data_IF_450171612233
#
_entry.id   IF_450171612233
#
_cell.length_a   1.000
_cell.length_b   1.000
_cell.length_c   1.000
_cell.angle_alpha   90.00
_cell.angle_beta   90.00
_cell.angle_gamma   90.00
#
_symmetry.space_group_name_H-M   'P 1'
#
loop_
_entity.id
_entity.type
_entity.pdbx_description
1 polymer ?
#
# COMPACT_ATOMS: atom_id res chain seq x y z
N UNK A 1 34.01 -14.52 10.85
CA UNK A 1 33.80 -13.97 9.53
C UNK A 1 33.17 -12.95 9.73
N UNK A 2 32.89 -12.41 8.12
CA UNK A 2 32.43 -10.64 8.39
C UNK A 2 31.26 -10.24 9.04
N UNK A 3 31.23 -9.08 9.92
CA UNK A 3 29.55 -8.90 10.25
C UNK A 3 28.36 -9.37 9.36
N UNK A 4 27.71 -8.93 9.84
CA UNK A 4 26.35 -9.49 9.27
C UNK A 4 26.03 -7.87 8.28
N UNK A 5 26.33 -6.69 9.39
CA UNK A 5 26.01 -5.37 8.75
C UNK A 5 27.17 -5.58 7.42
N UNK A 6 28.63 -5.66 7.28
CA UNK A 6 29.49 -5.54 5.91
C UNK A 6 28.44 -6.85 5.02
N UNK A 7 28.02 -7.60 5.32
CA UNK A 7 28.07 -8.86 4.29
C UNK A 7 26.39 -8.37 3.56
N UNK A 8 25.62 -7.64 4.59
CA UNK A 8 24.08 -6.71 3.62
C UNK A 8 24.52 -5.80 3.23
N UNK A 9 25.12 -4.92 3.75
CA UNK A 9 25.71 -3.95 2.44
C UNK A 9 26.36 -4.06 1.54
N UNK A 10 27.51 -5.41 1.36
CA UNK A 10 27.67 -5.68 0.10
C UNK A 10 26.87 -6.39 -0.82
N UNK A 11 26.10 -7.17 -0.29
CA UNK A 11 25.36 -7.47 -1.00
C UNK A 11 24.19 -6.31 -1.94
N UNK A 12 23.47 -5.50 -0.99
CA UNK A 12 23.08 -4.19 -1.15
C UNK A 12 23.61 -3.16 -2.66
N UNK A 13 25.11 -2.93 -2.31
CA UNK A 13 25.90 -2.10 -3.08
C UNK A 13 25.66 -3.38 -4.36
N UNK A 14 25.98 -4.53 -4.45
CA UNK A 14 25.89 -5.85 -6.03
C UNK A 14 24.51 -5.38 -6.63
N UNK A 15 23.81 -5.40 -5.74
CA UNK A 15 22.22 -5.47 -6.11
C UNK A 15 22.16 -4.34 -7.13
N UNK A 16 22.87 -3.03 -6.80
CA UNK A 16 22.80 -1.97 -8.28
C UNK A 16 22.65 -2.05 -9.09
N UNK A 17 23.61 -3.14 -9.27
CA UNK A 17 23.73 -3.43 -10.72
C UNK A 17 22.77 -4.92 -10.87
N UNK A 18 21.39 -4.19 -12.42
CA UNK A 18 20.35 -5.27 -12.66
C UNK A 18 21.32 -6.84 -12.82
N UNK A 19 22.35 -6.51 -13.48
CA UNK A 19 22.47 -8.26 -14.67
C UNK A 19 23.69 -8.94 -13.13
N UNK A 20 24.19 -8.28 -12.54
CA UNK A 20 24.81 -9.16 -11.40
C UNK A 20 24.06 -10.36 -11.13
N UNK A 21 24.89 -11.55 -10.75
CA UNK A 21 24.01 -12.77 -10.43
C UNK A 21 25.30 -13.33 -8.86
N UNK A 22 24.31 -12.96 -7.94
CA UNK A 22 24.54 -13.46 -6.82
C UNK A 22 25.00 -15.19 -6.27
N UNK A 23 26.14 -15.23 -6.37
CA UNK A 23 26.67 -16.76 -5.95
C UNK A 23 26.72 -16.87 -4.60
N UNK A 24 27.09 -18.09 -3.56
CA UNK A 24 27.54 -18.45 -2.66
C UNK A 24 26.54 -17.85 -1.75
N UNK A 25 25.55 -17.36 -1.91
CA UNK A 25 24.61 -17.11 -0.67
C UNK A 25 24.15 -17.91 0.48
N UNK A 26 24.84 -19.46 0.08
CA UNK A 26 23.87 -20.34 0.84
C UNK A 26 25.18 -20.27 2.54
N UNK A 27 26.35 -19.89 1.88
CA UNK A 27 27.34 -20.06 3.26
C UNK A 27 27.25 -18.35 4.17
N UNK A 28 26.58 -17.91 3.97
CA UNK A 28 25.71 -16.26 4.91
C UNK A 28 25.11 -17.14 5.79
N UNK A 29 24.57 -18.48 5.93
CA UNK A 29 23.55 -18.98 6.71
C UNK A 29 24.56 -19.96 7.34
N UNK A 30 26.19 -20.15 7.39
CA UNK A 30 27.05 -20.29 8.48
C UNK A 30 27.47 -19.53 9.47
N UNK A 31 26.93 -18.39 8.86
CA UNK A 31 27.17 -17.29 10.28
C UNK A 31 26.45 -17.07 11.16
N UNK A 32 27.29 -17.25 12.54
CA UNK A 32 26.31 -17.31 13.95
C UNK A 32 25.77 -16.01 14.14
N UNK A 33 26.65 -14.70 14.13
CA UNK A 33 26.21 -13.52 14.18
C UNK A 33 24.69 -13.58 13.23
N UNK A 34 24.50 -13.72 12.39
CA UNK A 34 23.59 -13.85 11.76
C UNK A 34 22.30 -13.76 11.69
N UNK A 35 22.32 -15.36 13.26
CA UNK A 35 21.39 -15.59 13.49
C UNK A 35 21.43 -15.14 15.10
N UNK A 36 22.26 -14.09 15.32
CA UNK A 36 21.65 -13.57 16.79
C UNK A 36 21.00 -12.64 16.37
N UNK A 37 21.57 -11.81 14.92
CA UNK A 37 20.52 -10.45 14.37
C UNK A 37 19.14 -10.99 14.04
N UNK A 38 19.07 -12.04 13.72
CA UNK A 38 17.64 -12.57 13.32
C UNK A 38 17.00 -13.02 14.78
N UNK A 39 17.67 -13.18 15.59
CA UNK A 39 17.25 -13.66 16.88
C UNK A 39 16.69 -12.45 17.73
N UNK A 40 17.14 -11.64 17.55
CA UNK A 40 16.91 -10.10 18.01
C UNK A 40 15.63 -9.41 16.93
N UNK A 41 15.83 -9.62 15.99
CA UNK A 41 14.86 -9.27 15.37
C UNK A 41 13.37 -9.91 15.59
N UNK A 42 13.26 -11.37 15.82
CA UNK A 42 12.10 -11.80 15.94
C UNK A 42 11.81 -11.95 17.56
N UNK A 43 12.41 -11.30 18.35
CA UNK A 43 12.08 -11.35 20.46
C UNK A 43 11.66 -9.83 20.12
N UNK A 44 11.92 -9.15 19.29
CA UNK A 44 11.30 -7.51 19.40
C UNK A 44 9.50 -7.83 18.55
N UNK A 45 9.37 -8.95 18.27
CA UNK A 45 7.80 -8.98 17.47
C UNK A 45 7.12 -9.30 18.72
N UNK A 46 5.87 -8.73 18.45
CA UNK A 46 4.98 -9.58 18.94
C UNK A 46 4.42 -10.78 18.24
N UNK A 47 3.93 -12.18 19.30
CA UNK A 47 3.88 -13.42 18.43
C UNK A 47 5.03 -14.32 18.81
N UNK A 48 6.17 -13.75 19.46
CA UNK A 48 7.41 -14.54 19.24
C UNK A 48 7.11 -15.25 20.47
N UNK A 49 6.62 -15.48 21.52
CA UNK A 49 5.99 -16.66 22.05
C UNK A 49 5.33 -17.90 21.22
N UNK A 50 4.47 -17.40 20.46
CA UNK A 50 3.52 -18.42 19.56
C UNK A 50 4.43 -19.50 19.38
N UNK A 51 3.50 -20.78 19.65
CA UNK A 51 4.71 -21.90 19.51
C UNK A 51 4.26 -22.32 18.24
N UNK A 52 5.00 -23.00 17.84
CA UNK A 52 4.87 -24.21 16.07
C UNK A 52 4.36 -25.38 16.16
N UNK A 53 4.31 -26.33 15.30
CA UNK A 53 4.18 -27.46 15.46
C UNK A 53 4.86 -28.67 16.54
N UNK A 54 6.19 -28.14 16.86
CA UNK A 54 7.18 -28.70 17.87
C UNK A 54 6.54 -28.29 18.97
N UNK A 55 5.95 -27.38 19.53
CA UNK A 55 5.30 -26.64 20.75
C UNK A 55 6.49 -26.06 21.69
N UNK A 56 7.55 -25.51 20.58
CA UNK A 56 8.79 -24.96 21.30
C UNK A 56 8.26 -23.29 21.12
N UNK A 57 8.54 -22.54 22.16
CA UNK A 57 9.29 -20.96 22.16
C UNK A 57 10.39 -20.28 21.60
N UNK A 58 10.22 -18.84 21.56
CA UNK A 58 11.38 -18.49 21.82
C UNK A 58 12.26 -18.49 22.69
N UNK A 59 11.82 -18.66 24.18
CA UNK A 59 12.54 -19.08 25.53
C UNK A 59 13.40 -19.97 25.44
N UNK A 60 13.35 -21.29 24.73
CA UNK A 60 14.60 -22.28 24.51
C UNK A 60 15.99 -21.88 23.33
N UNK A 61 16.04 -20.19 23.22
CA UNK A 61 17.29 -20.38 22.67
C UNK A 61 18.32 -20.33 23.28
N UNK A 62 19.46 -21.36 22.74
CA UNK A 62 21.02 -21.45 22.94
C UNK A 62 22.25 -21.41 22.32
N UNK A 63 23.18 -20.94 22.26
CA UNK A 63 24.28 -20.67 21.35
C UNK A 63 25.05 -22.65 20.54
N UNK A 64 24.41 -23.48 21.52
CA UNK A 64 24.29 -24.61 21.31
C UNK A 64 23.35 -25.15 20.03
N UNK A 65 21.81 -24.24 19.73
CA UNK A 65 21.11 -24.76 19.17
C UNK A 65 21.32 -24.23 18.01
N UNK A 66 21.86 -22.70 18.03
CA UNK A 66 22.62 -21.99 16.53
C UNK A 66 23.67 -22.99 16.09
N UNK A 67 24.72 -23.16 16.84
CA UNK A 67 25.55 -24.25 16.20
C UNK A 67 25.11 -25.77 15.05
N UNK A 68 24.17 -26.31 15.98
CA UNK A 68 23.47 -27.38 15.84
C UNK A 68 22.80 -27.15 14.33
N UNK A 69 22.22 -26.09 13.98
CA UNK A 69 21.42 -25.56 12.92
C UNK A 69 22.28 -25.64 11.92
N UNK A 70 22.89 -25.20 12.56
CA UNK A 70 24.66 -24.24 11.41
C UNK A 70 24.90 -25.82 10.48
N UNK A 71 25.26 -26.89 11.53
CA UNK A 71 25.92 -27.58 11.16
C UNK A 71 24.56 -28.74 10.19
N UNK A 72 23.69 -28.97 10.52
CA UNK A 72 22.72 -29.33 9.52
C UNK A 72 22.60 -28.33 8.42
N UNK A 73 22.28 -27.25 8.52
CA UNK A 73 22.52 -26.69 7.19
C UNK A 73 23.64 -26.72 6.29
N UNK A 74 25.46 -27.13 6.80
CA UNK A 74 26.37 -27.12 6.24
C UNK A 74 25.81 -28.19 5.52
N UNK A 75 25.75 -29.57 6.01
CA UNK A 75 25.64 -30.67 5.54
C UNK A 75 23.98 -30.80 4.31
N UNK A 76 23.04 -30.00 4.17
CA UNK A 76 22.04 -29.96 3.45
C UNK A 76 21.33 -30.52 4.33
N UNK A 77 21.12 -31.41 5.56
CA UNK A 77 20.53 -32.18 6.10
C UNK A 77 19.24 -31.69 6.64
N UNK A 78 18.91 -30.23 6.90
CA UNK A 78 18.09 -29.30 7.36
C UNK A 78 16.77 -29.77 6.38
N UNK A 79 16.03 -29.85 7.43
CA UNK A 79 14.33 -30.13 6.38
C UNK A 79 13.33 -29.23 7.45
N UNK A 80 12.52 -28.27 6.96
CA UNK A 80 11.64 -27.63 7.60
C UNK A 80 10.24 -28.38 7.75
N UNK A 81 10.14 -27.99 9.33
CA UNK A 81 8.73 -28.79 10.03
C UNK A 81 7.50 -27.69 9.02
N UNK A 82 6.17 -28.74 9.01
CA UNK A 82 5.09 -28.32 8.64
C UNK A 82 4.83 -27.20 9.64
N UNK A 83 4.23 -26.13 9.25
CA UNK A 83 4.03 -25.00 9.83
C UNK A 83 2.84 -25.18 10.62
N UNK A 84 1.88 -24.89 11.63
CA UNK A 84 1.21 -25.17 12.55
C UNK A 84 0.13 -24.15 11.80
N UNK A 85 -1.34 -24.48 11.19
CA UNK A 85 -2.36 -23.69 10.90
C UNK A 85 -3.31 -23.32 12.49
N UNK A 86 -3.11 -21.98 11.98
CA UNK A 86 -4.38 -21.56 13.13
C UNK A 86 -5.04 -20.43 12.24
N UNK A 87 -6.31 -20.41 12.38
CA UNK A 87 -7.15 -19.55 11.84
C UNK A 87 -7.17 -18.03 13.01
N UNK A 88 -7.74 -16.73 12.14
CA UNK A 88 -7.77 -15.76 12.39
C UNK A 88 -9.01 -15.12 12.17
N UNK A 89 -10.28 -14.83 12.78
CA UNK A 89 -11.21 -13.98 12.11
C UNK A 89 -11.44 -13.44 11.26
N UNK A 90 -11.85 -12.95 9.76
CA UNK A 90 -12.01 -12.16 8.82
C UNK A 90 -13.25 -11.58 9.39
N UNK A 91 -13.03 -9.75 8.80
CA UNK A 91 -14.29 -8.88 9.08
C UNK A 91 -15.70 -9.47 8.80
N UNK A 92 -15.55 -10.17 7.66
CA UNK A 92 -16.63 -10.91 6.99
C UNK A 92 -16.96 -12.43 7.42
N UNK A 93 -16.77 -12.62 8.59
CA UNK A 93 -17.34 -14.16 9.26
C UNK A 93 -16.39 -14.84 8.47
N UNK A 94 -15.66 -14.87 7.97
CA UNK A 94 -14.82 -16.20 7.51
C UNK A 94 -13.53 -15.99 8.08
N UNK A 95 -12.88 -16.90 7.92
CA UNK A 95 -11.48 -17.24 8.69
C UNK A 95 -10.43 -16.63 8.00
N UNK A 96 -9.67 -16.25 8.67
CA UNK A 96 -8.04 -16.45 7.69
C UNK A 96 -7.36 -17.79 8.21
N UNK A 97 -6.72 -18.59 7.41
CA UNK A 97 -5.40 -19.65 8.03
C UNK A 97 -4.42 -18.78 7.75
N UNK A 98 -3.55 -19.43 9.23
CA UNK A 98 -2.06 -18.92 9.22
C UNK A 98 -1.74 -19.80 9.81
N UNK A 99 -0.24 -19.89 9.04
CA UNK A 99 0.53 -20.88 9.60
C UNK A 99 1.57 -20.37 10.31
N UNK A 100 1.86 -21.24 11.46
CA UNK A 100 3.13 -20.68 12.54
C UNK A 100 4.30 -21.35 12.54
N UNK A 101 5.03 -20.99 11.45
CA UNK A 101 6.13 -21.96 11.57
C UNK A 101 7.10 -22.33 13.27
N UNK A 102 7.92 -23.93 12.96
CA UNK A 102 8.86 -23.78 14.06
C UNK A 102 9.73 -22.59 14.67
N UNK A 103 10.47 -22.46 15.36
CA UNK A 103 11.13 -21.49 15.66
C UNK A 103 12.45 -21.43 15.23
N UNK A 104 12.90 -22.85 14.81
CA UNK A 104 14.31 -23.12 14.38
C UNK A 104 13.77 -22.54 13.00
N UNK A 105 12.74 -22.84 12.63
CA UNK A 105 12.36 -22.72 10.79
C UNK A 105 11.91 -20.79 10.93
N UNK A 106 11.55 -20.23 11.92
CA UNK A 106 11.85 -18.32 11.93
C UNK A 106 12.77 -17.98 11.93
N UNK A 107 14.04 -18.73 12.94
CA UNK A 107 15.17 -18.28 12.43
C UNK A 107 15.91 -18.09 10.83
N UNK A 108 16.09 -19.25 10.90
CA UNK A 108 16.50 -19.31 9.44
C UNK A 108 15.56 -18.38 8.30
N UNK A 109 14.44 -18.63 8.21
CA UNK A 109 13.65 -17.89 7.56
C UNK A 109 14.15 -16.53 7.75
N UNK A 110 14.39 -16.09 8.97
CA UNK A 110 14.52 -14.63 8.84
C UNK A 110 16.19 -14.42 7.88
N UNK A 111 16.99 -15.36 8.78
CA UNK A 111 18.45 -14.66 7.77
C UNK A 111 18.16 -14.31 6.11
N UNK A 112 17.11 -15.78 5.80
CA UNK A 112 17.08 -15.67 4.32
C UNK A 112 16.33 -14.40 3.74
N UNK A 113 15.40 -13.99 4.43
CA UNK A 113 14.63 -12.40 4.78
C UNK A 113 15.84 -11.93 4.68
N UNK A 114 16.84 -11.26 5.38
CA UNK A 114 17.58 -10.45 5.19
C UNK A 114 18.73 -10.37 4.18
N UNK A 115 18.97 -11.39 3.76
CA UNK A 115 19.74 -11.96 2.43
C UNK A 115 18.81 -11.36 1.56
N UNK A 116 17.47 -11.75 1.52
CA UNK A 116 16.86 -11.75 -0.07
C UNK A 116 16.62 -9.83 0.38
N UNK A 117 15.85 -9.55 1.38
CA UNK A 117 16.05 -7.73 1.40
C UNK A 117 16.66 -7.26 0.87
N UNK A 118 17.91 -7.37 1.40
CA UNK A 118 19.69 -6.38 0.47
C UNK A 118 19.60 -6.82 -0.63
N UNK A 119 18.90 -7.76 -1.24
CA UNK A 119 19.01 -8.05 -2.49
C UNK A 119 18.10 -7.08 -3.79
N UNK A 120 16.46 -7.30 -3.12
CA UNK A 120 15.76 -6.66 -3.63
C UNK A 120 15.02 -5.37 -3.50
N UNK A 121 15.91 -4.95 -2.01
CA UNK A 121 14.50 -3.90 -1.71
C UNK A 121 15.01 -2.59 -2.55
N UNK A 122 16.37 -2.44 -2.97
CA UNK A 122 17.10 -1.48 -3.69
C UNK A 122 16.08 -1.15 -5.03
N UNK A 123 15.68 -2.56 -5.53
CA UNK A 123 15.27 -2.28 -6.57
C UNK A 123 13.69 -2.55 -7.24
N UNK A 124 13.19 -2.39 -5.72
CA UNK A 124 11.71 -2.13 -6.71
C UNK A 124 10.99 -1.28 -6.63
N UNK A 125 10.19 -0.98 -7.27
CA UNK A 125 9.31 0.30 -7.83
C UNK A 125 8.96 1.03 -6.35
N UNK A 126 8.78 1.99 -6.92
CA UNK A 126 8.71 3.30 -5.93
C UNK A 126 7.08 2.90 -5.42
N UNK A 127 6.14 2.64 -6.26
CA UNK A 127 4.99 2.75 -6.38
C UNK A 127 4.07 1.20 -5.28
N UNK A 128 5.59 0.39 -4.76
CA UNK A 128 5.27 -0.68 -4.24
C UNK A 128 5.28 -0.54 -2.38
N UNK A 129 4.02 -0.71 -1.89
CA UNK A 129 4.62 0.07 -0.58
C UNK A 129 4.45 -1.18 0.66
N UNK A 130 3.40 -2.24 0.53
CA UNK A 130 3.29 -3.45 1.57
C UNK A 130 4.60 -4.27 2.11
N UNK A 131 4.45 -4.36 2.92
CA UNK A 131 5.60 -5.11 3.84
C UNK A 131 7.43 -4.85 3.13
N UNK A 132 7.50 -3.34 2.97
CA UNK A 132 8.88 -3.18 2.79
C UNK A 132 9.36 -2.14 4.08
N UNK A 133 10.73 -2.20 3.96
CA UNK A 133 11.01 -1.14 5.27
C UNK A 133 10.26 0.07 5.34
N UNK A 134 10.69 1.28 6.00
CA UNK A 134 9.88 2.70 5.99
C UNK A 134 8.77 2.54 5.16
N UNK A 135 8.15 1.89 4.52
CA UNK A 135 7.18 2.06 4.40
C UNK A 135 6.22 1.34 5.03
N UNK A 136 4.54 1.89 4.83
CA UNK A 136 3.05 1.90 5.30
C UNK A 136 2.11 2.07 4.69
N UNK A 137 0.98 1.48 4.90
CA UNK A 137 -0.34 1.73 4.52
C UNK A 137 -0.40 3.55 4.33
N UNK A 138 -0.01 4.20 4.98
CA UNK A 138 0.54 5.82 5.24
C UNK A 138 0.75 6.33 4.11
N UNK A 139 2.56 5.57 3.45
CA UNK A 139 3.38 5.87 2.09
C UNK A 139 2.19 5.26 1.26
N UNK A 140 1.32 4.30 1.25
CA UNK A 140 0.67 4.68 0.13
C UNK A 140 -0.34 5.57 -0.22
N UNK A 141 -0.54 5.89 1.03
CA UNK A 141 -2.02 6.64 0.89
C UNK A 141 -1.55 8.44 0.45
N UNK A 142 -0.21 8.61 0.72
CA UNK A 142 0.32 9.55 0.61
C UNK A 142 0.60 9.60 -1.24
N UNK A 143 1.15 8.81 -1.67
CA UNK A 143 1.60 8.45 -2.69
C UNK A 143 0.25 8.50 -3.77
N UNK A 144 -0.83 8.02 -3.03
CA UNK A 144 -2.14 8.13 -3.95
C UNK A 144 -2.49 9.58 -3.80
N UNK A 145 -2.31 10.40 -2.97
CA UNK A 145 -2.69 11.60 -2.67
C UNK A 145 -1.91 12.83 -3.13
N UNK A 146 -0.85 12.57 -3.58
CA UNK A 146 -0.11 13.22 -4.27
C UNK A 146 -0.16 13.16 -5.84
N UNK A 147 -0.26 11.62 -6.56
CA UNK A 147 0.31 11.79 -7.46
C UNK A 147 -1.25 11.59 -8.12
N UNK A 148 -2.80 11.36 -7.67
CA UNK A 148 -3.51 10.88 -8.44
C UNK A 148 -4.45 11.70 -8.99
N UNK A 149 -4.25 12.98 -8.47
CA UNK A 149 -5.02 14.44 -8.70
C UNK A 149 -5.46 14.35 -10.38
N UNK A 150 -6.40 14.90 -10.12
CA UNK A 150 -6.76 14.58 -11.84
C UNK A 150 -7.70 13.46 -12.63
N UNK A 151 -7.08 12.30 -12.02
CA UNK A 151 -7.80 10.74 -12.28
C UNK A 151 -9.33 10.90 -12.31
N UNK A 152 -10.03 10.34 -13.37
CA UNK A 152 -11.52 10.13 -13.76
C UNK A 152 -11.87 8.98 -13.70
N UNK A 153 -11.28 7.97 -13.59
CA UNK A 153 -11.27 6.76 -13.54
C UNK A 153 -10.40 5.63 -12.25
N UNK A 154 -11.12 5.08 -11.48
CA UNK A 154 -10.16 4.28 -10.75
C UNK A 154 -10.35 2.89 -10.85
N UNK A 155 -9.52 2.78 -10.77
CA UNK A 155 -9.04 0.48 -11.12
C UNK A 155 -9.05 -0.32 -9.78
N UNK A 156 -9.96 -0.40 -8.73
CA UNK A 156 -9.41 -1.38 -7.87
C UNK A 156 -9.13 -2.53 -8.16
N UNK A 157 -7.98 -3.23 -7.73
CA UNK A 157 -7.73 -4.53 -7.74
C UNK A 157 -7.62 -5.69 -6.65
N UNK A 158 -7.85 -6.31 -6.65
CA UNK A 158 -7.79 -7.10 -5.52
C UNK A 158 -7.34 -8.89 -6.45
N UNK A 159 -6.11 -9.55 -6.19
CA UNK A 159 -5.48 -10.83 -6.25
C UNK A 159 -6.01 -11.59 -5.72
N UNK A 160 -7.09 -12.32 -6.15
CA UNK A 160 -7.54 -13.89 -5.50
C UNK A 160 -6.78 -14.75 -4.73
N UNK A 161 -7.08 -15.35 -3.40
CA UNK A 161 -6.37 -15.83 -2.32
C UNK A 161 -4.67 -15.52 -2.83
N UNK A 162 -3.89 -14.68 -2.72
CA UNK A 162 -2.63 -14.57 -3.61
C UNK A 162 -1.48 -15.44 -3.18
N UNK A 163 -1.76 -15.34 -1.31
CA UNK A 163 -0.95 -16.11 -1.03
C UNK A 163 -0.84 -17.50 -0.89
N UNK A 164 -2.09 -18.00 -0.92
CA UNK A 164 -2.41 -19.41 -1.24
C UNK A 164 -2.08 -19.89 -2.96
N UNK A 165 -1.80 -19.05 -3.87
CA UNK A 165 -2.21 -19.27 -5.40
C UNK A 165 -0.36 -18.89 -6.24
N UNK A 166 0.39 -18.71 -5.11
CA UNK A 166 1.76 -17.81 -5.86
C UNK A 166 2.56 -19.23 -6.31
N UNK A 167 2.95 -19.66 -7.40
CA UNK A 167 3.13 -20.91 -8.43
C UNK A 167 4.71 -20.83 -7.93
N UNK A 168 5.11 -21.83 -7.04
CA UNK A 168 6.45 -22.03 -6.59
C UNK A 168 7.37 -22.36 -7.74
N UNK A 169 7.11 -22.45 -9.06
CA UNK A 169 7.90 -22.76 -10.05
C UNK A 169 8.16 -21.10 -10.85
N UNK A 170 7.50 -20.72 -10.69
CA UNK A 170 7.39 -19.18 -11.54
C UNK A 170 8.05 -18.26 -10.56
N UNK A 171 7.68 -18.73 -8.93
CA UNK A 171 8.78 -18.03 -7.65
C UNK A 171 10.41 -18.41 -8.35
N UNK A 172 10.86 -19.43 -8.06
CA UNK A 172 11.84 -20.15 -7.99
C UNK A 172 12.41 -19.13 -9.48
N UNK A 173 12.03 -19.36 -10.76
CA UNK A 173 12.22 -18.72 -11.74
C UNK A 173 12.83 -17.54 -11.72
N UNK A 174 11.74 -16.73 -11.45
CA UNK A 174 12.36 -14.76 -10.93
C UNK A 174 13.41 -14.82 -9.92
N UNK A 175 13.28 -15.82 -8.79
CA UNK A 175 14.93 -16.02 -8.20
C UNK A 175 16.05 -15.92 -8.76
N UNK A 176 16.04 -17.30 -9.68
CA UNK A 176 17.15 -17.55 -10.23
C UNK A 176 17.30 -16.67 -11.04
N UNK A 177 16.83 -15.30 -12.14
CA UNK A 177 16.86 -14.01 -12.38
C UNK A 177 18.47 -13.14 -12.02
N UNK A 178 18.18 -13.73 -10.62
CA UNK A 178 19.29 -13.03 -9.68
C UNK A 178 20.46 -13.46 -9.44
N UNK A 179 19.69 -14.93 -8.31
CA UNK A 179 20.54 -16.05 -7.60
C UNK A 179 21.00 -17.09 -8.63
N UNK A 180 22.03 -17.39 -8.45
CA UNK A 180 22.99 -18.22 -8.94
C UNK A 180 23.25 -19.41 -8.29
N UNK A 181 23.28 -19.41 -7.29
CA UNK A 181 23.11 -20.41 -5.84
C UNK A 181 22.26 -21.03 -5.75
N UNK A 182 22.24 -22.54 -6.47
CA UNK A 182 21.40 -23.70 -6.33
C UNK A 182 21.14 -24.20 -5.36
N UNK A 183 22.01 -23.73 -4.06
CA UNK A 183 21.81 -24.80 -2.63
C UNK A 183 21.05 -23.33 -1.98
N UNK A 184 21.02 -22.35 -1.55
CA UNK A 184 20.14 -21.01 -1.26
C UNK A 184 18.31 -21.30 -2.25
N UNK A 185 18.36 -21.69 -3.32
CA UNK A 185 17.40 -21.80 -3.91
C UNK A 185 16.53 -23.10 -3.36
N UNK A 186 17.20 -24.45 -3.42
CA UNK A 186 16.76 -25.46 -2.87
C UNK A 186 16.48 -25.26 -1.33
N UNK A 187 17.02 -24.58 -0.34
CA UNK A 187 16.67 -24.46 0.84
C UNK A 187 14.90 -23.15 0.57
N UNK A 188 15.07 -22.35 0.10
CA UNK A 188 13.97 -21.75 -0.44
C UNK A 188 12.89 -22.38 -0.85
N UNK A 189 13.14 -23.44 -1.66
CA UNK A 189 12.13 -24.41 -2.17
C UNK A 189 11.53 -25.57 -1.16
N UNK A 190 12.90 -26.01 -0.40
CA UNK A 190 12.15 -26.86 1.06
C UNK A 190 11.03 -26.02 1.62
N UNK A 191 11.76 -25.09 2.29
CA UNK A 191 10.20 -23.95 3.12
C UNK A 191 8.74 -23.57 2.36
N UNK A 192 8.64 -23.93 1.20
CA UNK A 192 7.58 -23.37 0.41
C UNK A 192 6.82 -25.11 0.11
N UNK A 193 7.47 -25.96 0.27
CA UNK A 193 7.33 -27.31 0.02
C UNK A 193 6.98 -28.04 1.96
N UNK A 194 7.51 -26.98 2.75
CA UNK A 194 7.41 -27.79 3.85
C UNK A 194 5.68 -28.00 4.43
N UNK A 195 4.83 -27.89 4.17
CA UNK A 195 3.30 -28.10 4.26
C UNK A 195 2.94 -27.42 5.47
N UNK A 196 1.84 -28.19 6.05
CA UNK A 196 1.33 -27.63 7.37
C UNK A 196 0.54 -28.97 7.65
N UNK A 197 0.68 -28.44 9.40
CA UNK A 197 -0.44 -29.65 10.54
C UNK A 197 -2.01 -28.71 10.76
N UNK A 198 -3.22 -28.98 10.08
CA UNK A 198 -4.09 -29.07 10.42
C UNK A 198 -4.97 -30.05 10.90
N UNK A 199 -5.77 -29.72 12.78
CA UNK A 199 -6.30 -30.65 13.41
C UNK A 199 -5.41 -31.99 13.20
N UNK A 200 -3.99 -31.88 13.67
CA UNK A 200 -3.34 -33.57 13.74
C UNK A 200 -3.08 -34.09 12.40
N UNK A 201 -3.60 -33.06 11.23
CA UNK A 201 -3.03 -34.31 10.07
C UNK A 201 -2.28 -33.01 9.58
N UNK A 202 -1.42 -33.96 8.36
CA UNK A 202 -0.34 -33.35 7.51
C UNK A 202 -1.10 -32.76 6.31
N UNK A 203 -0.86 -31.73 5.66
CA UNK A 203 -1.32 -31.20 4.37
C UNK A 203 -0.08 -30.67 3.73
N UNK A 204 0.27 -31.25 2.27
CA UNK A 204 1.42 -31.13 1.26
C UNK A 204 0.68 -29.31 0.65
N UNK A 205 2.29 -28.97 0.59
CA UNK A 205 1.72 -27.54 -0.02
C UNK A 205 2.26 -27.49 -1.97
N UNK A 206 1.32 -27.24 -2.60
CA UNK A 206 1.83 -27.65 -3.88
C UNK A 206 2.04 -26.19 -4.40
N UNK A 207 1.27 -24.92 -3.50
CA UNK A 207 1.64 -23.45 -4.41
C UNK A 207 1.44 -22.94 -3.17
N UNK A 208 1.81 -21.52 -2.89
CA UNK A 208 1.46 -20.66 -1.95
C UNK A 208 2.58 -20.45 -1.40
N UNK A 209 2.67 -19.19 -0.10
CA UNK A 209 3.42 -19.58 0.69
C UNK A 209 2.94 -19.27 2.08
N UNK A 210 3.13 -20.04 3.08
CA UNK A 210 2.31 -20.18 4.40
C UNK A 210 2.18 -18.20 4.37
N UNK A 211 0.55 -18.53 5.05
CA UNK A 211 0.52 -16.76 5.45
C UNK A 211 0.95 -17.07 6.78
N UNK A 212 1.93 -16.15 6.91
CA UNK A 212 2.31 -16.01 8.70
C UNK A 212 3.93 -16.57 8.41
N UNK A 213 4.45 -17.02 7.63
CA UNK A 213 5.66 -17.38 7.33
C UNK A 213 6.45 -16.23 7.25
N UNK A 214 7.85 -15.79 7.86
CA UNK A 214 8.71 -14.60 7.78
C UNK A 214 9.25 -14.50 6.41
N UNK A 215 9.00 -15.35 5.66
CA UNK A 215 9.99 -14.80 4.18
C UNK A 215 8.63 -14.56 3.03
N UNK A 216 7.28 -15.00 3.15
CA UNK A 216 6.06 -14.91 2.92
C UNK A 216 6.03 -13.70 2.10
N UNK A 217 6.23 -12.70 3.23
CA UNK A 217 6.25 -10.88 2.68
C UNK A 217 7.26 -10.73 1.29
N UNK A 218 8.36 -11.15 2.19
CA UNK A 218 9.46 -10.37 0.98
C UNK A 218 9.17 -11.37 -0.48
N UNK A 219 8.86 -12.91 -0.86
CA UNK A 219 8.91 -13.58 -1.72
C UNK A 219 7.38 -13.17 -2.26
N UNK A 220 6.66 -12.75 -1.74
CA UNK A 220 5.11 -11.97 -2.44
C UNK A 220 5.78 -10.76 -3.08
N UNK A 221 6.54 -9.80 -2.85
CA UNK A 221 6.76 -8.62 -3.36
C UNK A 221 7.91 -8.84 -4.69
N UNK A 222 8.56 -9.93 -4.21
CA UNK A 222 9.47 -10.21 -5.58
C UNK A 222 8.62 -10.69 -6.72
N UNK A 223 7.60 -11.58 -6.03
CA UNK A 223 7.42 -12.23 -7.46
C UNK A 223 6.06 -10.78 -7.80
N UNK A 224 5.62 -10.27 -7.07
CA UNK A 224 4.93 -8.84 -7.71
C UNK A 224 5.79 -7.74 -8.21
N UNK A 225 6.99 -7.55 -7.81
CA UNK A 225 7.71 -6.95 -8.38
C UNK A 225 7.90 -6.85 -10.35
N UNK A 226 7.15 -8.41 -10.99
CA UNK A 226 6.86 -8.06 -12.21
C UNK A 226 5.83 -7.75 -12.53
N UNK A 227 4.91 -7.27 -11.75
CA UNK A 227 3.57 -6.93 -12.27
C UNK A 227 3.63 -5.12 -11.35
N UNK A 228 4.89 -4.68 -10.73
CA UNK A 228 5.02 -3.24 -10.76
C UNK A 228 5.33 -2.24 -11.88
N UNK A 229 6.66 -3.86 -12.56
CA UNK A 229 8.05 -3.28 -13.64
C UNK A 229 6.57 -3.19 -14.93
N UNK A 230 5.77 -4.33 -15.49
CA UNK A 230 5.11 -4.24 -16.16
C UNK A 230 4.31 -2.99 -16.19
N UNK A 231 3.36 -2.16 -15.21
CA UNK A 231 2.83 -1.50 -14.98
C UNK A 231 3.35 -0.64 -15.75
N UNK A 232 5.01 -0.32 -14.75
CA UNK A 232 5.55 0.85 -15.53
C UNK A 232 6.11 1.16 -16.69
N UNK A 233 6.23 0.18 -17.60
CA UNK A 233 6.17 0.50 -19.08
C UNK A 233 5.15 0.07 -19.91
N UNK A 234 4.06 -0.70 -18.98
CA UNK A 234 2.70 0.14 -19.69
C UNK A 234 1.97 2.00 -19.39
N UNK A 235 2.43 2.34 -18.12
CA UNK A 235 2.22 3.68 -18.19
C UNK A 235 3.20 4.58 -19.33
N UNK A 236 4.30 4.16 -19.41
CA UNK A 236 5.16 4.93 -20.37
C UNK A 236 4.32 4.62 -22.01
N UNK A 237 4.14 3.90 -22.62
CA UNK A 237 3.22 3.69 -23.22
C UNK A 237 1.60 4.37 -23.55
N UNK A 238 1.24 4.21 -22.03
CA UNK A 238 -0.58 4.85 -22.39
C UNK A 238 0.04 6.24 -22.05
N UNK A 239 0.89 7.04 -21.45
CA UNK A 239 0.70 8.11 -21.24
C UNK A 239 1.04 8.74 -22.50
N UNK A 240 0.03 10.16 -22.73
CA UNK A 240 -0.14 10.97 -23.64
C UNK A 240 -0.19 12.60 -23.74
N UNK A 241 0.76 13.21 -24.29
CA UNK A 241 0.45 15.02 -24.26
C UNK A 241 1.52 15.57 -22.72
N UNK A 242 2.00 16.63 -23.14
CA UNK A 242 2.43 17.34 -21.87
C UNK A 242 1.80 18.06 -21.12
N UNK A 243 0.28 18.60 -21.45
CA UNK A 243 -0.06 19.62 -21.09
C UNK A 243 -2.05 19.20 -22.04
N UNK A 244 -2.92 19.54 -21.25
CA UNK A 244 -4.29 19.55 -21.54
C UNK A 244 -4.72 20.49 -22.21
N UNK A 245 -5.60 20.68 -23.51
CA UNK A 245 -5.68 21.60 -24.47
C UNK A 245 -6.35 22.95 -23.74
N UNK A 246 -6.45 23.60 -23.65
CA UNK A 246 -7.28 24.74 -22.99
C UNK A 246 -8.85 24.47 -23.35
N UNK A 247 -9.59 24.80 -21.95
CA UNK A 247 -11.47 24.55 -22.56
C UNK A 247 -11.29 26.45 -23.31
N UNK A 248 -12.67 25.96 -24.10
CA UNK A 248 -13.24 27.15 -25.20
C UNK A 248 -13.37 28.44 -24.17
N UNK A 249 -14.18 28.08 -22.55
CA UNK A 249 -14.26 29.10 -21.99
C UNK A 249 -13.14 29.70 -21.37
N UNK A 250 -12.36 29.23 -21.37
CA UNK A 250 -11.05 29.30 -20.42
C UNK A 250 -9.88 30.09 -21.73
N UNK A 251 -10.14 30.16 -22.81
CA UNK A 251 -9.57 31.15 -24.00
C UNK A 251 -10.36 32.08 -24.23
N UNK A 252 -11.87 32.33 -24.34
CA UNK A 252 -12.69 33.41 -24.76
C UNK A 252 -12.65 34.22 -23.29
N UNK A 253 -12.26 33.57 -22.03
CA UNK A 253 -12.48 34.64 -20.39
C UNK A 253 -10.77 35.15 -21.23
N UNK A 254 -9.63 34.22 -21.73
CA UNK A 254 -8.30 34.50 -21.42
C UNK A 254 -8.07 35.69 -22.97
N UNK A 255 -8.70 35.52 -24.06
CA UNK A 255 -8.68 36.57 -25.26
C UNK A 255 -9.40 37.96 -24.55
N UNK A 256 -10.74 37.54 -23.76
CA UNK A 256 -11.57 38.99 -23.23
C UNK A 256 -10.47 40.08 -22.42
N UNK A 257 -9.78 39.25 -21.92
CA UNK A 257 -8.97 39.37 -20.39
C UNK A 257 -7.83 40.54 -21.46
N UNK A 258 -7.04 39.55 -22.02
CA UNK A 258 -6.26 40.34 -23.19
C UNK A 258 -6.14 41.60 -23.62
N UNK A 259 -7.67 42.04 -23.91
CA UNK A 259 -8.22 42.79 -24.56
C UNK A 259 -8.21 43.95 -23.76
N UNK A 260 -9.07 44.01 -22.88
CA UNK A 260 -8.68 45.21 -21.81
C UNK A 260 -7.48 45.18 -20.91
N UNK A 261 -6.88 44.17 -20.65
CA UNK A 261 -5.25 44.72 -19.95
C UNK A 261 -4.48 45.40 -21.54
N UNK A 262 -4.62 45.32 -22.81
CA UNK A 262 -4.66 46.10 -23.79
C UNK A 262 -4.88 47.90 -23.85
N UNK A 263 -6.54 47.78 -23.43
CA UNK A 263 -7.29 48.94 -23.65
C UNK A 263 -6.56 49.68 -22.18
N UNK A 264 -6.71 49.11 -20.83
CA UNK A 264 -6.02 49.59 -19.53
C UNK A 264 -4.88 50.57 -19.46
N UNK A 265 -3.97 50.06 -20.75
CA UNK A 265 -2.78 50.52 -21.10
C UNK A 265 -2.73 51.78 -21.67
N UNK A 266 -3.38 52.18 -22.52
CA UNK A 266 -3.55 53.02 -23.03
C UNK A 266 -4.79 54.04 -22.83
N UNK A 267 -5.43 54.20 -22.04
CA UNK A 267 -6.66 55.20 -21.35
C UNK A 267 -5.95 55.66 -20.08
N UNK A 268 -5.90 56.81 -20.38
CA UNK A 268 -5.34 58.29 -19.67
C UNK A 268 -6.86 58.44 -18.21
N UNK A 269 -7.83 58.75 -19.34
CA UNK A 269 -8.89 58.91 -18.08
C UNK A 269 -9.45 58.29 -17.49
N UNK A 270 -9.26 58.66 -16.00
CA UNK A 270 -9.71 57.70 -14.47
C UNK A 270 -11.10 57.70 -15.01
N UNK A 271 -12.43 57.83 -14.83
CA UNK A 271 -13.44 56.71 -15.13
C UNK A 271 -13.46 55.87 -16.00
N UNK A 272 -12.75 55.96 -16.99
CA UNK A 272 -13.05 54.66 -17.85
C UNK A 272 -11.92 53.70 -17.43
N UNK A 273 -10.86 54.32 -16.94
CA UNK A 273 -10.04 53.46 -16.47
C UNK A 273 -10.39 52.35 -14.96
N UNK A 274 -11.04 52.74 -14.41
CA UNK A 274 -12.20 52.62 -12.97
C UNK A 274 -13.19 51.48 -13.83
N UNK A 275 -13.89 52.08 -14.73
CA UNK A 275 -14.84 50.89 -15.75
C UNK A 275 -14.39 49.93 -16.25
N UNK A 276 -13.07 49.52 -17.06
CA UNK A 276 -12.29 48.84 -16.98
C UNK A 276 -11.96 47.72 -16.40
N UNK A 277 -11.44 48.49 -15.15
CA UNK A 277 -11.05 47.46 -13.92
C UNK A 277 -12.88 46.94 -13.75
N UNK A 278 -13.19 47.09 -13.01
CA UNK A 278 -14.72 46.78 -12.79
C UNK A 278 -14.63 45.56 -13.93
N UNK A 279 -14.89 45.43 -14.94
CA UNK A 279 -15.05 44.48 -16.38
C UNK A 279 -13.76 43.34 -15.84
N UNK A 280 -12.87 43.70 -15.94
CA UNK A 280 -11.60 42.92 -15.83
C UNK A 280 -11.69 41.99 -14.87
N UNK A 281 -12.10 42.59 -13.25
CA UNK A 281 -12.63 41.53 -12.35
C UNK A 281 -14.04 40.56 -12.29
N UNK A 282 -14.71 41.09 -13.70
CA UNK A 282 -16.03 40.46 -13.50
C UNK A 282 -15.59 39.52 -14.56
N UNK A 283 -14.31 39.46 -15.27
CA UNK A 283 -13.65 38.34 -16.52
C UNK A 283 -13.20 37.41 -15.32
N UNK A 284 -12.36 38.20 -14.72
CA UNK A 284 -11.54 37.25 -13.44
C UNK A 284 -12.22 36.62 -13.10
N UNK A 285 -13.34 36.68 -12.28
CA UNK A 285 -14.33 35.71 -11.58
C UNK A 285 -15.24 34.88 -12.32
N UNK A 286 -15.78 35.38 -13.78
CA UNK A 286 -16.34 34.21 -14.52
C UNK A 286 -15.21 33.29 -15.09
N UNK A 287 -13.90 33.63 -15.14
CA UNK A 287 -13.33 32.49 -15.49
C UNK A 287 -12.64 31.70 -14.21
N UNK A 288 -12.35 31.98 -13.59
CA UNK A 288 -12.42 30.98 -12.23
C UNK A 288 -13.74 30.20 -12.13
N UNK A 289 -14.84 29.83 -12.72
CA UNK A 289 -15.97 29.32 -12.28
C UNK A 289 -16.33 27.97 -13.50
N UNK A 290 -14.74 28.08 -14.26
CA UNK A 290 -14.16 27.10 -15.20
C UNK A 290 -13.19 26.45 -15.63
N UNK A 291 -13.23 25.26 -15.80
CA UNK A 291 -11.78 24.39 -15.43
C UNK A 291 -11.09 25.15 -16.64
N UNK A 292 -9.44 25.08 -16.99
CA UNK A 292 -8.14 25.51 -17.68
C UNK A 292 -8.14 24.84 -18.38
N UNK A 293 -8.31 23.43 -18.43
CA UNK A 293 -8.29 22.12 -19.52
C UNK A 293 -9.73 21.64 -19.24
N UNK A 294 -9.43 21.46 -20.81
CA UNK A 294 -10.65 20.32 -21.37
C UNK A 294 -10.58 19.33 -20.36
N UNK A 295 -11.77 18.76 -19.67
CA UNK A 295 -11.73 17.80 -18.69
C UNK A 295 -11.78 16.06 -19.73
N UNK A 296 -11.75 16.04 -21.06
CA UNK A 296 -11.80 15.07 -21.46
C UNK A 296 -10.92 15.07 -22.83
N UNK A 297 -10.00 15.62 -22.62
CA UNK A 297 -8.73 15.81 -23.99
C UNK A 297 -8.68 14.56 -24.40
N UNK A 298 -8.27 14.01 -25.36
CA UNK A 298 -8.24 12.60 -25.85
C UNK A 298 -6.90 12.83 -26.36
N UNK A 299 -5.89 13.79 -26.30
CA UNK A 299 -4.53 13.72 -26.37
C UNK A 299 -3.70 13.93 -25.16
N UNK A 300 -4.69 13.85 -24.23
CA UNK A 300 -3.57 14.19 -23.08
C UNK A 300 -4.69 12.94 -22.08
N UNK A 301 -3.54 11.54 -21.97
CA UNK A 301 -3.72 10.60 -21.16
C UNK A 301 -2.65 10.60 -20.07
N UNK A 302 -3.22 10.12 -18.73
CA UNK A 302 -2.39 9.65 -17.73
C UNK A 302 -2.82 8.61 -17.02
N UNK A 303 -1.98 7.15 -16.52
CA UNK A 303 -2.02 6.31 -15.41
C UNK A 303 -0.91 6.44 -14.64
N UNK A 304 -1.56 6.91 -13.11
CA UNK A 304 -1.18 6.53 -12.14
C UNK A 304 -1.40 4.84 -11.38
N UNK A 305 -0.16 4.58 -10.05
CA UNK A 305 -0.62 3.22 -9.87
C UNK A 305 0.34 3.36 -8.52
N UNK A 306 -0.52 2.64 -7.40
CA UNK A 306 -0.12 2.39 -6.16
C UNK A 306 -0.36 0.67 -5.76
N UNK A 307 0.41 0.19 -5.15
CA UNK A 307 0.26 -1.14 -4.93
C UNK A 307 0.95 -1.51 -3.08
N UNK A 308 -0.12 -2.22 -2.18
CA UNK A 308 0.42 -2.67 -1.37
C UNK A 308 -0.11 -3.99 -1.15
N UNK A 309 0.93 -4.71 -1.21
CA UNK A 309 1.23 -6.37 -0.71
C UNK A 309 -0.05 -6.46 -2.37
N UNK A 310 -0.94 -7.10 -2.12
CA UNK A 310 -2.09 -8.10 -3.55
C UNK A 310 -2.98 -6.94 -3.63
N UNK A 311 -3.14 -5.89 -3.14
CA UNK A 311 -3.91 -5.09 -3.03
C UNK A 311 -3.39 -3.53 -4.06
N UNK A 312 -4.53 -3.77 -5.37
CA UNK A 312 -3.22 -2.33 -5.76
C UNK A 312 -4.77 -1.33 -6.16
N UNK A 313 -4.13 0.15 -6.76
CA UNK A 313 -5.25 1.12 -7.19
C UNK A 313 -4.43 1.40 -8.43
N UNK A 314 -5.73 1.69 -9.28
CA UNK A 314 -4.94 2.72 -10.90
C UNK A 314 -5.51 3.71 -10.80
N UNK A 315 -4.85 5.07 -11.01
CA UNK A 315 -5.70 6.40 -11.29
C UNK A 315 -5.57 6.28 -12.79
N UNK A 316 -6.42 6.78 -13.54
CA UNK A 316 -6.57 6.75 -14.94
C UNK A 316 -7.39 8.53 -15.68
N UNK A 317 -6.15 8.73 -16.12
CA UNK A 317 -6.64 10.09 -16.87
C UNK A 317 -7.38 9.75 -18.29
N UNK A 318 -8.32 9.45 -18.62
CA UNK A 318 -8.66 8.88 -20.10
C UNK A 318 -10.56 8.36 -19.92
N UNK A 319 -10.76 7.61 -21.11
CA UNK A 319 -11.95 7.09 -20.90
C UNK A 319 -12.14 6.04 -20.07
N UNK A 320 -13.68 5.71 -20.07
CA UNK A 320 -14.07 4.66 -19.10
C UNK A 320 -13.56 3.50 -20.19
N UNK A 321 -13.36 2.72 -21.33
CA UNK A 321 -12.98 2.57 -22.24
C UNK A 321 -11.44 1.98 -21.80
N UNK A 322 -10.38 3.16 -21.64
CA UNK A 322 -9.12 2.90 -21.53
C UNK A 322 -8.84 2.42 -20.27
N UNK A 323 -9.77 1.84 -18.77
CA UNK A 323 -9.94 1.73 -17.76
C UNK A 323 -10.04 0.60 -18.10
N UNK A 324 -11.53 -0.40 -18.49
CA UNK A 324 -11.74 -1.18 -18.90
C UNK A 324 -10.56 -1.88 -19.69
N UNK A 325 -10.26 -1.59 -20.59
CA UNK A 325 -8.97 -2.09 -21.18
C UNK A 325 -7.50 -2.24 -20.11
N UNK A 326 -6.94 -1.54 -19.68
CA UNK A 326 -6.15 -1.56 -18.46
C UNK A 326 -7.04 -2.85 -18.10
N UNK A 327 -7.94 -2.65 -16.82
CA UNK A 327 -8.33 -3.72 -16.37
C UNK A 327 -8.16 -5.52 -16.87
N UNK A 328 -8.27 -5.06 -18.10
CA UNK A 328 -8.38 -6.41 -19.14
C UNK A 328 -6.93 -7.24 -19.34
N UNK A 329 -5.48 -5.65 -19.66
CA UNK A 329 -4.61 -6.06 -20.16
C UNK A 329 -3.83 -6.77 -18.28
N UNK A 330 -4.27 -6.16 -17.31
CA UNK A 330 -3.63 -6.11 -16.29
C UNK A 330 -3.85 -7.69 -15.57
N UNK A 331 -5.09 -8.56 -16.25
CA UNK A 331 -6.19 -10.10 -15.72
C UNK A 331 -5.05 -10.48 -16.73
N UNK A 332 -4.73 -10.38 -18.00
CA UNK A 332 -4.28 -11.52 -18.72
C UNK A 332 -2.21 -11.24 -18.49
N UNK A 333 -1.80 -10.38 -18.10
CA UNK A 333 -0.38 -10.53 -17.98
C UNK A 333 -0.33 -11.23 -16.19
N UNK A 334 -1.23 -11.15 -15.42
CA UNK A 334 -1.75 -11.77 -14.12
C UNK A 334 -1.41 -13.22 -14.44
N UNK A 335 -2.01 -13.80 -14.98
CA UNK A 335 -2.81 -15.13 -15.59
C UNK A 335 -2.00 -15.67 -16.47
N UNK A 336 -1.00 -15.31 -17.81
CA UNK A 336 -0.12 -15.61 -18.57
C UNK A 336 1.27 -15.85 -17.67
N UNK A 337 1.86 -14.20 -17.13
CA UNK A 337 2.64 -14.64 -16.67
C UNK A 337 3.45 -14.57 -14.88
N UNK A 338 2.22 -14.61 -14.27
CA UNK A 338 2.49 -14.91 -12.76
C UNK A 338 1.85 -16.12 -12.54
N UNK A 339 0.50 -16.84 -13.92
CA UNK A 339 -0.70 -17.54 -13.21
C UNK A 339 -1.31 -16.91 -11.92
N UNK A 340 -1.49 -16.27 -11.23
CA UNK A 340 -2.50 -15.33 -10.38
C UNK A 340 -3.63 -15.10 -11.12
N UNK A 341 -4.90 -15.09 -10.51
CA UNK A 341 -6.19 -14.78 -11.28
C UNK A 341 -6.83 -13.21 -10.40
N UNK A 342 -7.26 -12.52 -10.95
CA UNK A 342 -8.07 -11.57 -10.63
C UNK A 342 -9.06 -11.57 -9.98
N UNK A 343 -9.60 -11.01 -8.67
CA UNK A 343 -10.86 -11.36 -8.24
C UNK A 343 -11.90 -10.34 -8.79
N UNK A 344 -12.55 -10.78 -9.74
CA UNK A 344 -13.50 -10.24 -11.06
C UNK A 344 -14.26 -8.94 -10.07
N UNK A 345 -15.37 -10.71 -9.04
CA UNK A 345 -15.87 -9.64 -7.86
C UNK A 345 -15.54 -8.25 -7.09
N UNK A 346 -14.27 -7.97 -6.61
CA UNK A 346 -13.39 -7.01 -6.04
C UNK A 346 -12.89 -5.94 -7.11
N UNK A 347 -12.34 -6.54 -7.81
CA UNK A 347 -11.86 -5.53 -8.97
C UNK A 347 -12.89 -4.87 -9.89
N UNK A 348 -12.92 -3.85 -9.55
CA UNK A 348 -14.29 -2.81 -9.89
C UNK A 348 -13.25 -1.46 -10.57
N UNK A 349 -14.14 -0.97 -11.77
CA UNK A 349 -14.19 0.57 -12.60
C UNK A 349 -15.23 1.30 -11.54
N UNK A 350 -14.28 2.00 -11.06
CA UNK A 350 -15.22 3.22 -10.33
C UNK A 350 -15.04 4.65 -10.98
N UNK A 351 -15.86 5.25 -10.97
CA UNK A 351 -15.70 6.84 -11.37
C UNK A 351 -15.86 7.66 -10.49
N UNK A 352 -14.53 8.46 -10.47
CA UNK A 352 -13.65 8.97 -9.18
C UNK A 352 -14.72 9.92 -8.62
N UNK A 353 -15.99 10.14 -8.69
CA UNK A 353 -16.85 10.87 -7.92
C UNK A 353 -17.43 10.12 -7.03
N UNK A 354 -17.29 8.12 -7.68
CA UNK A 354 -17.98 7.53 -6.37
C UNK A 354 -16.66 6.79 -5.45
N UNK A 355 -16.72 6.67 -4.29
CA UNK A 355 -15.56 6.33 -3.62
C UNK A 355 -15.30 4.62 -3.81
N UNK A 356 -13.84 5.15 -4.06
CA UNK A 356 -12.90 3.71 -4.29
C UNK A 356 -12.57 3.42 -2.92
N UNK A 357 -12.40 1.84 -2.79
CA UNK A 357 -12.10 1.32 -1.14
C UNK A 357 -10.43 0.79 -1.71
N UNK A 358 -9.51 1.43 -0.57
CA UNK A 358 -8.23 0.77 -0.59
C UNK A 358 -7.61 1.18 0.55
N UNK A 359 -6.85 0.03 1.26
CA UNK A 359 -6.67 0.07 2.83
C UNK A 359 -7.59 0.09 4.03
N UNK A 360 -8.73 0.41 3.74
CA UNK A 360 -9.75 1.20 4.55
C UNK A 360 -10.25 2.52 4.46
N UNK A 361 -9.78 2.61 3.53
CA UNK A 361 -10.32 4.30 3.04
C UNK A 361 -11.36 3.95 1.92
N UNK A 362 -12.06 5.42 1.88
CA UNK A 362 -12.77 5.60 0.84
C UNK A 362 -11.95 6.58 -0.31
N UNK A 363 -11.10 6.29 -1.36
CA UNK A 363 -11.19 7.54 -2.42
C UNK A 363 -11.52 8.25 -2.94
N UNK A 364 -11.72 9.49 -3.26
CA UNK A 364 -12.54 10.06 -4.30
C UNK A 364 -11.55 11.11 -4.78
N UNK A 365 -12.19 12.06 -5.93
CA UNK A 365 -10.85 13.63 -6.48
C UNK A 365 -12.30 14.25 -6.60
N UNK A 366 -11.99 15.15 -5.38
CA UNK A 366 -13.07 16.40 -5.45
C UNK A 366 -13.47 17.22 -6.34
N UNK A 367 -14.94 17.30 -6.81
CA UNK A 367 -15.00 18.13 -7.86
C UNK A 367 -15.17 19.42 -6.97
N UNK A 368 -14.42 20.99 -6.56
CA UNK A 368 -14.71 22.07 -5.75
C UNK A 368 -14.76 23.19 -7.01
N UNK A 369 -15.65 23.75 -7.04
CA UNK A 369 -15.64 25.27 -8.02
C UNK A 369 -15.27 26.39 -7.01
N UNK A 370 -15.00 25.94 -5.70
CA UNK A 370 -14.91 26.74 -4.81
C UNK A 370 -13.16 27.84 -5.26
N UNK A 371 -13.50 29.05 -4.99
CA UNK A 371 -12.33 29.99 -5.36
C UNK A 371 -12.01 30.72 -3.86
N UNK A 372 -10.31 30.80 -3.67
CA UNK A 372 -9.52 31.84 -2.98
C UNK A 372 -8.62 32.68 -3.68
N UNK A 373 -8.73 33.52 -3.08
CA UNK A 373 -7.28 34.20 -3.36
C UNK A 373 -6.03 33.70 -2.89
N UNK A 374 -5.05 34.21 -3.96
CA UNK A 374 -4.06 33.25 -3.21
C UNK A 374 -3.14 34.39 -2.71
N UNK A 375 -1.84 33.99 -1.69
CA UNK A 375 -1.11 35.13 -1.15
C UNK A 375 -0.84 36.26 -2.25
N UNK A 376 -0.97 36.46 -3.80
CA UNK A 376 -0.83 37.07 -4.31
C UNK A 376 -2.32 38.17 -4.85
N UNK A 377 -3.06 37.71 -4.06
CA UNK A 377 -4.42 38.51 -4.15
C UNK A 377 -5.33 37.96 -5.56
N UNK A 378 -4.73 36.99 -6.45
CA UNK A 378 -5.21 36.37 -7.60
C UNK A 378 -6.44 35.19 -7.09
N UNK A 379 -7.61 35.02 -7.72
CA UNK A 379 -8.54 34.47 -7.83
C UNK A 379 -8.18 33.14 -8.14
N UNK A 380 -8.08 31.62 -7.50
CA UNK A 380 -7.57 30.14 -7.73
C UNK A 380 -9.04 29.28 -7.53
N UNK A 381 -9.10 28.88 -8.40
CA UNK A 381 -9.47 27.31 -7.80
C UNK A 381 -8.91 26.62 -6.62
N UNK A 382 -9.77 26.72 -5.06
CA UNK A 382 -9.01 25.97 -4.27
C UNK A 382 -9.65 24.27 -4.67
N UNK A 383 -8.63 23.26 -4.39
CA UNK A 383 -9.01 21.80 -4.35
C UNK A 383 -9.63 21.49 -5.49
N UNK A 384 -10.28 22.11 -6.62
CA UNK A 384 -10.33 21.28 -7.67
C UNK A 384 -9.48 20.08 -8.15
N UNK A 385 -9.94 19.22 -8.53
CA UNK A 385 -9.16 17.70 -8.83
C UNK A 385 -8.18 17.06 -8.04
N UNK A 386 -8.02 17.59 -6.61
CA UNK A 386 -7.43 16.73 -5.53
C UNK A 386 -7.97 15.37 -4.87
N UNK A 387 -7.47 14.94 -4.64
CA UNK A 387 -7.46 13.43 -3.87
C UNK A 387 -7.96 13.80 -2.74
N UNK A 388 -9.62 13.03 -2.11
CA UNK A 388 -9.46 13.14 -1.02
C UNK A 388 -9.52 11.64 -0.29
N UNK A 389 -9.13 11.42 0.80
CA UNK A 389 -8.86 10.19 1.74
C UNK A 389 -9.99 10.33 2.86
N UNK A 390 -11.00 10.16 3.00
CA UNK A 390 -11.88 9.41 4.10
C UNK A 390 -11.91 8.03 4.59
N UNK A 391 -11.93 7.87 5.73
CA UNK A 391 -12.31 6.56 6.58
C UNK A 391 -13.34 6.06 6.25
N UNK A 392 -13.77 5.47 5.89
CA UNK A 392 -15.17 4.90 5.63
C UNK A 392 -15.68 4.31 6.69
N UNK A 393 -17.35 5.49 6.85
CA UNK A 393 -18.02 5.05 8.09
C UNK A 393 -18.22 3.68 8.26
N UNK A 394 -18.23 3.00 7.50
CA UNK A 394 -18.59 1.39 7.98
C UNK A 394 -16.92 1.06 8.71
N UNK A 395 -16.00 1.53 8.36
CA UNK A 395 -15.13 0.93 9.48
C UNK A 395 -14.93 1.65 10.72
N UNK A 396 -15.30 3.47 10.74
CA UNK A 396 -15.47 4.12 12.04
C UNK A 396 -16.53 3.12 12.97
N UNK A 397 -17.74 2.64 12.03
CA UNK A 397 -18.68 2.01 13.15
C UNK A 397 -18.50 1.00 13.76
N UNK A 398 -17.70 0.24 12.54
CA UNK A 398 -17.21 -1.73 12.81
C UNK A 398 -16.21 -1.14 14.28
N UNK A 399 -15.12 -0.35 14.37
CA UNK A 399 -14.42 0.41 14.99
C UNK A 399 -14.75 0.22 16.65
N UNK A 400 -16.13 1.64 16.98
CA UNK A 400 -16.59 2.23 17.93
C UNK A 400 -17.67 0.50 18.55
N UNK A 401 -17.99 -0.40 17.28
CA UNK A 401 -18.76 -1.31 17.80
C UNK A 401 -17.88 -2.58 18.59
N UNK A 402 -16.43 -2.78 17.81
CA UNK A 402 -15.36 -3.77 18.13
C UNK A 402 -14.68 -3.11 20.24
N UNK A 403 -14.80 -1.58 20.23
CA UNK A 403 -14.84 -1.41 21.60
C UNK A 403 -15.47 -1.60 22.53
N UNK A 404 -16.90 -1.60 21.74
CA UNK A 404 -18.10 -1.59 22.71
C UNK A 404 -18.44 -0.48 23.53
N UNK A 405 -18.36 0.34 23.03
CA UNK A 405 -19.21 1.78 22.94
C UNK A 405 -19.86 2.22 22.18
N UNK A 406 -20.42 1.51 21.04
CA UNK A 406 -21.49 1.92 20.23
C UNK A 406 -22.71 0.61 20.48
N UNK A 407 -24.09 1.21 20.46
CA UNK A 407 -25.32 0.31 20.26
C UNK A 407 -25.88 0.91 19.39
N UNK A 408 -25.95 0.05 18.57
CA UNK A 408 -27.18 -0.07 17.27
C UNK A 408 -28.56 -0.15 17.53
N UNK A 409 -29.35 1.12 17.71
CA UNK A 409 -30.88 0.21 17.29
C UNK A 409 -31.71 0.85 16.44
N UNK A 410 -32.51 0.32 15.56
CA UNK A 410 -33.58 0.31 14.46
C UNK A 410 -34.86 1.39 14.41
N UNK A 411 -35.04 2.44 14.21
CA UNK A 411 -35.76 3.23 14.25
C UNK A 411 -36.28 3.80 13.34
N UNK A 412 -37.90 3.20 13.18
CA UNK A 412 -38.42 3.65 11.58
C UNK A 412 -37.87 3.65 10.45
N UNK A 413 -36.46 2.04 10.34
CA UNK A 413 -35.72 1.86 9.24
C UNK A 413 -35.05 2.71 9.08
N UNK A 414 -34.13 3.86 10.42
CA UNK A 414 -33.19 4.24 10.06
C UNK A 414 -32.21 3.45 11.49
N UNK A 415 -30.99 3.52 11.07
CA UNK A 415 -29.94 3.25 11.84
C UNK A 415 -29.58 4.58 12.88
N UNK A 416 -29.96 4.38 13.97
CA UNK A 416 -29.80 4.93 15.49
C UNK A 416 -28.43 4.37 15.90
N UNK A 417 -27.64 5.77 15.92
CA UNK A 417 -26.26 5.39 17.14
C UNK A 417 -26.64 5.85 18.51
N UNK A 418 -26.20 4.87 19.04
CA UNK A 418 -26.44 5.24 20.80
C UNK A 418 -24.81 4.89 21.41
N UNK A 419 -24.51 6.02 22.22
CA UNK A 419 -23.11 5.70 22.97
C UNK A 419 -23.61 4.51 23.79
N UNK A 420 -22.90 4.05 24.08
CA UNK A 420 -22.29 2.47 25.19
C UNK A 420 -21.41 2.55 26.31
N UNK A 421 -21.63 2.41 27.52
CA UNK A 421 -20.60 2.48 28.53
C UNK A 421 -19.90 1.29 28.38
N UNK A 422 -18.88 1.10 29.10
CA UNK A 422 -17.74 -0.32 28.88
C UNK A 422 -17.83 -0.62 30.56
N UNK A 423 -18.86 -1.05 30.65
CA UNK A 423 -19.33 -1.38 31.89
C UNK A 423 -17.95 -2.50 32.39
N UNK A 424 -17.28 -3.33 32.05
CA UNK A 424 -15.80 -4.06 32.28
C UNK A 424 -14.86 -3.44 32.73
N UNK A 425 -14.84 -1.55 33.00
CA UNK A 425 -14.32 -0.56 33.37
C UNK A 425 -14.98 -0.13 34.62
N UNK A 426 -15.73 -0.72 35.17
CA UNK A 426 -16.58 0.25 36.60
C UNK A 426 -15.73 -0.04 37.45
N UNK A 427 -14.81 -0.90 37.69
CA UNK A 427 -14.44 -1.52 38.87
C UNK A 427 -12.46 -0.62 38.75
N UNK A 428 -12.20 0.01 37.61
CA UNK A 428 -10.95 0.55 37.42
C UNK A 428 -10.94 1.99 38.38
N UNK A 429 -9.79 2.94 38.32
CA UNK A 429 -9.34 3.66 38.93
C UNK A 429 -9.96 4.49 37.22
N UNK A 430 -10.27 6.02 37.78
CA UNK A 430 -10.28 7.06 37.04
C UNK A 430 -8.88 7.47 35.99
N UNK A 431 -7.77 7.15 35.97
CA UNK A 431 -6.56 7.04 35.15
C UNK A 431 -6.27 5.90 34.52
N UNK A 432 -6.91 4.74 34.99
CA UNK A 432 -6.62 3.49 33.99
C UNK A 432 -8.35 2.99 32.94
N UNK A 433 -9.31 3.51 33.42
CA UNK A 433 -10.15 4.20 32.45
C UNK A 433 -9.98 5.26 31.32
N UNK A 434 -9.15 6.21 31.72
CA UNK A 434 -8.94 7.01 30.76
C UNK A 434 -7.46 6.68 29.69
N UNK A 435 -6.70 6.37 30.67
CA UNK A 435 -5.99 5.29 29.23
C UNK A 435 -6.23 4.18 28.97
N UNK A 436 -7.29 3.73 28.71
CA UNK A 436 -7.78 2.91 28.16
C UNK A 436 -8.43 3.12 27.13
N UNK A 437 -9.58 4.44 27.05
CA UNK A 437 -9.99 5.27 26.17
C UNK A 437 -9.13 6.03 25.34
N UNK A 438 -7.94 6.65 25.97
CA UNK A 438 -6.88 7.41 25.30
C UNK A 438 -6.25 6.05 24.01
N UNK A 439 -5.66 5.32 24.76
CA UNK A 439 -4.95 4.34 23.76
C UNK A 439 -5.86 4.20 22.63
N UNK A 440 -6.86 3.61 22.94
CA UNK A 440 -8.26 3.46 21.65
C UNK A 440 -8.46 4.49 20.54
N UNK A 441 -8.44 5.76 20.76
CA UNK A 441 -8.51 7.00 20.51
C UNK A 441 -7.23 6.94 19.46
N UNK A 442 -6.29 7.23 20.28
CA UNK A 442 -4.93 7.60 19.76
C UNK A 442 -4.44 6.76 18.58
N UNK A 443 -5.17 5.34 18.80
CA UNK A 443 -4.54 4.26 18.00
C UNK A 443 -5.32 4.12 16.53
N UNK A 444 -6.72 4.92 16.91
CA UNK A 444 -7.86 4.62 15.39
C UNK A 444 -7.01 6.07 15.38
N UNK A 445 -6.76 7.14 15.82
CA UNK A 445 -6.67 8.59 15.46
C UNK A 445 -5.31 8.80 14.39
N UNK A 446 -4.06 7.77 14.53
CA UNK A 446 -3.04 7.84 14.34
C UNK A 446 -3.06 6.98 12.29
N UNK A 447 -4.20 5.95 12.89
CA UNK A 447 -4.27 4.90 11.31
C UNK A 447 -5.65 6.17 10.48
N UNK A 448 -6.43 6.85 11.07
CA UNK A 448 -7.42 7.49 10.41
C UNK A 448 -7.23 9.18 10.34
N UNK A 449 -6.56 9.63 11.36
CA UNK A 449 -6.25 11.36 11.30
C UNK A 449 -4.85 11.77 10.64
N UNK A 450 -3.78 10.93 10.77
CA UNK A 450 -2.81 11.28 10.26
C UNK A 450 -2.45 11.51 8.15
N UNK A 451 -3.28 11.76 8.29
CA UNK A 451 -3.82 12.21 6.51
C UNK A 451 -4.58 12.88 6.46
N UNK A 452 -5.70 13.32 7.40
CA UNK A 452 -6.54 14.90 6.97
C UNK A 452 -5.67 15.76 8.09
N UNK A 453 -4.46 15.40 8.96
CA UNK A 453 -3.67 16.77 9.14
C UNK A 453 -2.58 17.09 8.26
N UNK A 454 -2.38 16.68 7.05
CA UNK A 454 -1.73 17.32 6.05
C UNK A 454 -2.50 19.01 5.58
N UNK A 455 -3.96 18.73 6.36
CA UNK A 455 -4.24 20.14 6.41
C UNK A 455 -4.46 20.89 7.34
N UNK A 456 -4.09 20.23 8.47
CA UNK A 456 -3.78 21.22 9.78
C UNK A 456 -2.85 22.15 9.96
N UNK A 457 -1.83 22.26 8.66
CA UNK A 457 -0.98 23.66 8.57
C UNK A 457 -1.93 24.72 7.92
N UNK A 458 -2.94 24.49 7.76
CA UNK A 458 -4.28 25.93 7.69
C UNK A 458 -4.83 26.03 9.08
N UNK A 459 -4.14 26.64 9.90
CA UNK A 459 -4.58 27.35 11.19
C UNK A 459 -5.58 26.54 12.24
N UNK A 460 -4.50 26.68 13.33
CA UNK A 460 -5.81 26.28 14.58
C UNK A 460 -7.24 27.40 15.11
N UNK A 461 -7.67 28.41 13.97
CA UNK A 461 -8.50 29.37 14.54
C UNK A 461 -9.86 28.87 13.88
N UNK A 462 -10.68 27.88 13.12
CA UNK A 462 -11.39 27.56 13.23
C UNK A 462 -12.04 26.61 13.91
N UNK A 463 -11.36 25.90 15.42
CA UNK A 463 -12.59 25.16 15.92
C UNK A 463 -12.25 25.70 17.85
N UNK A 464 -13.55 26.97 17.26
CA UNK A 464 -14.43 27.62 18.52
C UNK A 464 -15.74 27.29 17.89
#
# INVERSE_FOLDING_TARGET
MRSPERVLNSLSEHSKDVSYKFERLYRILFNEEMFYVAYQHIYAKEGNMTKGSDGQTIDNMSLKRIEKLIDTLKDETYQPQPSKRVYIPKKNGKKRPLGVPTFNDKLIQEVVRMVLEAIYEGNFEYTSHGFRPNRSCHTALTHIQKEFSGAKWFVEGDIKGFFDNISHDVLINILKERIADERFIRLVRKFLKAGYIEEWQFHNTYSGTPQGGIISPILANIYLDKLDKYIKEYIAKFDKGKKRKFSRESLDFGNARKRIVRRLKSVKDERQRVKLILELKAIEQGRAKYPNGEEMDADYRRMKYARYADDFLVGIIGSKQDAQQIKGDIKNFLADKLALELSDEKTLVTHTERPAKFLGYEITVRKSNDQRRDKRGRLRRTYGKRVCLNVSMETVRKKLFDWGVLEMTNRNGKEIWKPKCKSGLIFNDDLEILDSYNREIVGFYNYSVSYTHLRAHETPEHLV
#
